data_IF_382660294900
#
_entry.id   IF_382660294900
#
_cell.length_a   1.000
_cell.length_b   1.000
_cell.length_c   1.000
_cell.angle_alpha   90.00
_cell.angle_beta   90.00
_cell.angle_gamma   90.00
#
_symmetry.space_group_name_H-M   'P 1'
#
loop_
_entity.id
_entity.type
_entity.pdbx_description
1 polymer ?
#
# COMPACT_ATOMS: atom_id res chain seq x y z
N UNK A 1 31.35 -18.78 -3.48
CA UNK A 1 30.93 -17.21 -3.37
C UNK A 1 32.14 -16.02 -3.44
N UNK A 2 32.69 -15.48 -4.48
CA UNK A 2 33.45 -14.51 -4.21
C UNK A 2 33.30 -13.30 -3.67
N UNK A 3 33.56 -13.20 -2.60
CA UNK A 3 32.81 -11.83 -1.80
C UNK A 3 33.50 -10.35 -2.72
N UNK A 4 34.24 -10.30 -3.46
CA UNK A 4 34.44 -8.96 -4.46
C UNK A 4 33.43 -8.69 -5.31
N UNK A 5 32.57 -9.06 -5.44
CA UNK A 5 31.20 -8.64 -6.46
C UNK A 5 30.10 -8.03 -5.87
N UNK A 6 30.21 -7.84 -4.95
CA UNK A 6 28.80 -7.00 -4.11
C UNK A 6 28.70 -5.69 -4.97
N UNK A 7 27.40 -5.38 -5.55
CA UNK A 7 26.84 -4.27 -6.01
C UNK A 7 27.17 -3.45 -4.59
N UNK A 8 27.76 -2.32 -4.71
CA UNK A 8 27.72 -1.37 -3.63
C UNK A 8 26.14 -0.65 -3.32
N UNK A 9 25.72 -0.95 -4.47
CA UNK A 9 23.91 -0.43 -3.90
C UNK A 9 23.40 -1.17 -3.24
N UNK A 10 23.79 -2.13 -3.39
CA UNK A 10 22.76 -3.53 -2.73
C UNK A 10 23.20 -3.27 -0.70
N UNK A 11 22.53 -2.99 -0.55
CA UNK A 11 21.96 -3.09 1.36
C UNK A 11 22.37 -4.80 1.96
N UNK A 12 23.12 -5.14 2.63
CA UNK A 12 22.43 -6.72 2.69
C UNK A 12 22.60 -6.95 4.31
N UNK A 13 22.64 -5.71 5.00
CA UNK A 13 23.39 -5.81 5.95
C UNK A 13 21.22 -6.31 7.11
N UNK A 14 21.66 -6.87 7.93
CA UNK A 14 20.74 -7.39 8.69
C UNK A 14 19.42 -5.89 9.38
N UNK A 15 20.21 -5.34 9.46
CA UNK A 15 19.57 -3.46 10.01
C UNK A 15 18.41 -3.39 9.16
N UNK A 16 18.62 -3.68 7.82
CA UNK A 16 17.45 -3.27 6.47
C UNK A 16 15.71 -4.18 6.84
N UNK A 17 16.55 -5.12 7.64
CA UNK A 17 15.64 -6.06 7.73
C UNK A 17 14.41 -5.64 9.28
N UNK A 18 15.84 -5.89 10.64
CA UNK A 18 14.90 -5.39 11.90
C UNK A 18 15.07 -3.95 12.25
N UNK A 19 15.19 -3.19 11.58
CA UNK A 19 15.06 -1.99 12.13
C UNK A 19 15.04 -0.73 10.65
N UNK A 20 14.01 -1.23 9.99
CA UNK A 20 13.45 -0.16 9.13
C UNK A 20 13.25 1.04 9.45
N UNK A 21 13.58 2.40 9.06
CA UNK A 21 13.09 3.34 9.08
C UNK A 21 11.69 3.64 9.70
N UNK A 22 11.09 4.56 10.62
CA UNK A 22 10.12 4.50 11.14
C UNK A 22 9.34 5.80 10.00
N UNK A 23 8.45 5.67 9.98
CA UNK A 23 7.44 7.18 9.16
C UNK A 23 6.93 8.26 10.15
N UNK A 24 7.54 9.34 9.97
CA UNK A 24 6.67 10.65 10.98
C UNK A 24 5.87 10.69 11.24
N UNK A 25 4.60 9.88 11.02
CA UNK A 25 3.25 9.62 11.62
C UNK A 25 3.45 8.91 12.75
N UNK A 26 4.64 8.14 12.60
CA UNK A 26 4.57 6.84 13.56
C UNK A 26 5.06 7.91 15.06
N UNK A 27 5.84 8.78 15.00
CA UNK A 27 6.32 9.29 16.11
C UNK A 27 5.11 9.91 17.36
N UNK A 28 4.01 10.28 17.09
CA UNK A 28 2.95 11.07 18.11
C UNK A 28 2.87 9.80 18.49
N UNK A 29 2.38 8.64 18.18
CA UNK A 29 1.92 7.31 18.78
C UNK A 29 3.23 6.55 19.60
N UNK A 30 4.38 6.92 19.06
CA UNK A 30 5.38 5.53 20.06
C UNK A 30 5.55 6.79 21.13
N UNK A 31 6.01 8.19 21.12
CA UNK A 31 6.07 8.72 21.93
C UNK A 31 4.93 8.63 23.22
N UNK A 32 3.92 9.21 22.97
CA UNK A 32 2.44 8.78 24.06
C UNK A 32 2.56 7.54 24.64
N UNK A 33 2.59 6.39 23.92
CA UNK A 33 2.78 4.89 24.41
C UNK A 33 4.20 5.00 25.34
N UNK A 34 5.13 5.45 24.89
CA UNK A 34 6.56 5.42 25.37
C UNK A 34 6.24 5.87 26.74
N UNK A 35 5.74 6.97 27.04
CA UNK A 35 5.45 7.89 27.93
C UNK A 35 4.40 7.18 28.84
N UNK A 36 3.34 6.75 28.27
CA UNK A 36 2.29 5.91 29.27
C UNK A 36 2.93 4.15 29.94
N UNK A 37 3.52 4.20 28.68
CA UNK A 37 4.25 3.15 29.31
C UNK A 37 5.53 2.92 30.28
N UNK A 38 6.09 4.21 30.37
CA UNK A 38 6.76 4.47 31.64
C UNK A 38 5.96 4.78 32.89
N UNK A 39 4.88 5.83 32.82
CA UNK A 39 3.90 6.42 33.63
C UNK A 39 3.25 4.64 34.41
N UNK A 40 2.67 3.99 33.48
CA UNK A 40 1.91 2.78 33.69
C UNK A 40 3.00 1.52 34.70
N UNK A 41 4.83 1.77 34.45
CA UNK A 41 5.53 0.88 35.16
C UNK A 41 5.07 0.84 36.58
N UNK A 42 5.49 2.37 36.69
CA UNK A 42 5.30 3.34 37.70
C UNK A 42 4.14 2.81 38.91
N UNK A 43 3.09 2.45 37.95
CA UNK A 43 1.83 2.08 38.98
C UNK A 43 2.19 1.04 39.44
N UNK A 44 1.93 0.25 38.56
CA UNK A 44 1.63 -1.59 38.08
C UNK A 44 2.79 -1.99 37.46
N UNK A 45 3.42 -2.84 37.03
CA UNK A 45 4.54 -3.60 36.44
C UNK A 45 4.43 -4.36 35.08
N UNK A 46 3.06 -5.27 35.37
CA UNK A 46 2.31 -5.57 34.26
C UNK A 46 1.99 -4.73 33.30
N UNK A 47 1.37 -3.97 33.90
CA UNK A 47 0.56 -2.37 33.16
C UNK A 47 1.85 -1.39 31.61
N UNK A 48 3.31 -1.45 33.02
CA UNK A 48 4.28 -0.76 31.97
C UNK A 48 4.72 -2.18 30.86
N UNK A 49 5.04 -2.88 31.55
CA UNK A 49 5.05 -4.24 30.05
C UNK A 49 3.63 -4.18 28.56
N UNK A 50 2.73 -3.88 29.13
CA UNK A 50 1.84 -4.17 28.01
C UNK A 50 2.24 -2.72 27.52
N UNK A 51 2.15 -1.55 27.85
CA UNK A 51 2.58 -0.47 27.47
C UNK A 51 4.40 -0.20 27.04
N UNK A 52 4.81 -0.82 26.64
CA UNK A 52 6.51 -1.50 26.27
C UNK A 52 6.14 -2.28 25.12
N UNK A 53 5.11 -3.10 24.74
CA UNK A 53 4.62 -3.97 23.71
C UNK A 53 3.86 -3.11 22.80
N UNK A 54 2.61 -1.91 23.49
CA UNK A 54 2.75 -1.32 22.57
C UNK A 54 3.14 -0.70 21.86
N UNK A 55 4.42 0.08 22.48
CA UNK A 55 5.08 1.29 21.95
C UNK A 55 5.77 0.27 20.57
N UNK A 56 6.70 -0.97 20.67
CA UNK A 56 7.22 -1.84 20.31
C UNK A 56 6.29 -2.39 19.01
N UNK A 57 4.59 -2.68 18.89
CA UNK A 57 4.28 -2.46 18.16
C UNK A 57 3.59 -1.26 17.17
N UNK A 58 3.71 -0.19 17.64
CA UNK A 58 3.80 1.40 17.33
C UNK A 58 5.08 1.21 16.16
N UNK A 59 6.34 1.26 16.57
CA UNK A 59 7.45 1.00 15.99
C UNK A 59 7.49 0.29 14.36
N UNK A 60 6.74 -1.63 14.86
CA UNK A 60 6.56 -2.29 14.01
C UNK A 60 5.55 -2.17 12.81
N UNK A 61 4.33 -1.09 13.52
CA UNK A 61 3.62 -0.84 12.47
C UNK A 61 3.89 0.05 11.33
N UNK A 62 3.99 1.72 12.33
CA UNK A 62 4.85 2.82 11.28
C UNK A 62 6.67 2.31 10.47
N UNK A 63 6.48 1.22 10.47
CA UNK A 63 8.16 1.07 9.77
C UNK A 63 7.37 1.53 8.36
N UNK A 64 9.05 1.83 7.70
CA UNK A 64 8.88 2.53 6.38
C UNK A 64 10.39 1.95 5.69
N UNK A 65 10.20 0.92 5.31
CA UNK A 65 11.71 0.66 4.50
C UNK A 65 11.75 0.67 3.23
N UNK A 66 13.21 1.20 2.76
CA UNK A 66 13.12 1.22 1.38
C UNK A 66 12.94 0.04 0.55
N UNK A 67 12.62 0.02 -0.76
CA UNK A 67 12.29 -0.70 -1.78
C UNK A 67 13.12 -0.33 -2.51
N UNK A 68 13.33 -2.15 -3.25
CA UNK A 68 13.80 -1.82 -5.31
C UNK A 68 12.90 -2.05 -6.13
N UNK A 69 12.40 -0.85 -6.69
CA UNK A 69 11.79 -0.74 -7.64
C UNK A 69 12.03 -1.24 -9.24
N UNK A 70 11.49 -2.17 -9.46
CA UNK A 70 11.59 -2.68 -10.68
C UNK A 70 11.29 -1.70 -11.82
N UNK A 71 12.32 -1.58 -12.62
CA UNK A 71 12.08 -0.34 -13.85
C UNK A 71 11.48 -1.09 -14.90
N UNK A 72 11.14 -0.12 -15.79
CA UNK A 72 10.71 -0.49 -16.69
C UNK A 72 9.57 0.48 -17.14
N UNK A 73 9.43 0.25 -18.49
CA UNK A 73 8.22 1.20 -19.12
C UNK A 73 7.38 0.36 -19.19
N UNK A 74 5.42 0.94 -18.77
CA UNK A 74 4.33 0.31 -19.00
C UNK A 74 4.01 -0.66 -17.33
N UNK A 75 5.18 -1.20 -16.75
CA UNK A 75 5.09 -1.86 -15.31
C UNK A 75 3.82 -0.90 -14.64
N UNK A 76 3.10 -1.67 -14.13
CA UNK A 76 2.13 -1.39 -12.61
C UNK A 76 2.69 -1.90 -11.70
N UNK A 77 2.98 -1.25 -10.71
CA UNK A 77 3.88 -2.08 -9.07
C UNK A 77 2.86 -1.76 -8.54
N UNK A 78 2.94 -2.68 -7.17
CA UNK A 78 1.82 -2.68 -6.15
C UNK A 78 2.27 -1.34 -5.45
N UNK A 79 1.25 -0.89 -4.92
CA UNK A 79 0.93 0.28 -4.30
C UNK A 79 1.35 -0.47 -2.40
N UNK A 80 0.87 -1.21 -2.14
CA UNK A 80 0.59 -1.70 -1.24
C UNK A 80 1.14 -3.38 -0.22
N UNK A 81 1.81 -3.26 0.46
CA UNK A 81 2.12 -4.21 0.92
C UNK A 81 0.51 -5.44 1.66
N UNK A 82 0.90 -6.45 1.03
CA UNK A 82 -0.59 -7.36 1.86
C UNK A 82 -0.82 -8.76 1.13
N UNK A 83 -1.56 -9.37 0.94
CA UNK A 83 -2.77 -10.19 -0.05
C UNK A 83 -3.32 -9.83 -1.19
N UNK A 84 -3.23 -10.42 -2.68
CA UNK A 84 -4.26 -9.91 -2.89
C UNK A 84 -5.61 -11.09 -3.26
N UNK A 85 -6.43 -9.90 -2.15
CA UNK A 85 -7.60 -10.67 -1.93
C UNK A 85 -8.89 -11.02 -2.99
N UNK A 86 -8.27 -10.30 -4.07
CA UNK A 86 -9.71 -9.98 -5.54
C UNK A 86 -8.94 -9.56 -6.99
N UNK A 87 -9.54 -10.05 -7.80
CA UNK A 87 -9.43 -10.03 -9.17
C UNK A 87 -10.64 -9.59 -9.80
N UNK A 88 -10.87 -9.02 -10.25
CA UNK A 88 -12.69 -8.79 -10.73
C UNK A 88 -12.99 -8.02 -11.99
N UNK A 89 -13.61 -7.99 -12.64
CA UNK A 89 -14.12 -6.74 -13.70
C UNK A 89 -15.06 -5.61 -12.88
N UNK A 90 -14.73 -4.52 -12.78
CA UNK A 90 -15.96 -3.98 -12.58
C UNK A 90 -15.75 -1.97 -12.71
N UNK A 91 -16.60 -1.57 -13.03
CA UNK A 91 -16.74 -0.20 -13.77
C UNK A 91 -15.86 0.93 -12.27
N UNK A 92 -15.42 1.23 -12.43
CA UNK A 92 -14.30 2.42 -11.91
C UNK A 92 -15.25 3.52 -11.00
N UNK A 93 -14.56 3.89 -10.34
CA UNK A 93 -15.92 5.32 -9.33
C UNK A 93 -15.60 6.64 -10.73
N UNK A 94 -16.22 7.18 -10.96
CA UNK A 94 -16.33 8.26 -12.22
C UNK A 94 -15.73 9.24 -11.45
N UNK A 95 -15.44 9.57 -10.52
CA UNK A 95 -14.81 10.63 -9.73
C UNK A 95 -13.18 10.72 -10.33
N UNK A 96 -12.70 9.48 -10.84
CA UNK A 96 -11.24 9.31 -11.20
C UNK A 96 -11.49 9.31 -12.53
N UNK A 97 -11.97 9.54 -13.33
CA UNK A 97 -12.02 9.88 -14.65
C UNK A 97 -11.57 8.44 -15.64
N UNK A 98 -11.40 7.42 -14.82
CA UNK A 98 -11.39 6.53 -15.77
C UNK A 98 -12.23 5.49 -16.58
N UNK A 99 -13.30 6.64 -17.05
CA UNK A 99 -14.20 6.08 -17.97
C UNK A 99 -15.57 5.16 -17.44
N UNK A 100 -16.37 4.56 -17.93
CA UNK A 100 -17.22 3.82 -17.89
C UNK A 100 -17.92 2.38 -17.94
N UNK A 101 -16.72 2.00 -18.40
CA UNK A 101 -16.48 0.28 -19.16
C UNK A 101 -15.69 -0.27 -17.36
N UNK A 102 -16.01 -1.14 -17.60
CA UNK A 102 -15.82 -2.43 -16.60
C UNK A 102 -14.34 -2.39 -16.64
N UNK A 103 -13.55 -2.34 -16.00
CA UNK A 103 -11.95 -2.46 -16.14
C UNK A 103 -11.29 -3.49 -15.10
N UNK A 104 -10.30 -4.38 -15.15
CA UNK A 104 -9.92 -5.12 -13.90
C UNK A 104 -9.31 -4.47 -12.84
N UNK A 105 -9.86 -4.90 -11.69
CA UNK A 105 -9.50 -4.51 -10.67
C UNK A 105 -8.61 -5.46 -9.14
N UNK A 106 -7.43 -5.08 -9.24
CA UNK A 106 -6.62 -5.92 -8.25
C UNK A 106 -6.58 -5.49 -6.94
N UNK A 107 -7.42 -5.98 -5.71
CA UNK A 107 -7.32 -5.95 -4.39
C UNK A 107 -6.07 -6.47 -3.63
N UNK A 108 -5.77 -5.08 -3.13
CA UNK A 108 -4.73 -5.60 -1.94
C UNK A 108 -5.31 -5.74 -0.59
N UNK A 109 -5.46 -6.71 0.14
CA UNK A 109 -5.63 -6.45 1.62
C UNK A 109 -4.30 -6.46 2.63
N UNK A 110 -4.47 -5.75 3.32
CA UNK A 110 -3.27 -5.03 4.26
C UNK A 110 -3.68 -5.44 5.75
N UNK A 111 -3.53 -6.81 6.43
CA UNK A 111 -3.24 -6.65 7.89
C UNK A 111 -2.74 -5.61 8.51
N UNK A 112 -2.92 -5.59 10.41
CA UNK A 112 -2.13 -4.44 10.77
C UNK A 112 -0.44 -4.74 10.92
N UNK A 113 -0.25 -5.77 10.40
CA UNK A 113 0.67 -6.26 10.35
C UNK A 113 1.82 -6.19 9.13
N UNK A 114 1.34 -5.89 8.08
CA UNK A 114 1.65 -4.92 6.75
C UNK A 114 2.59 -3.79 6.98
N UNK A 115 3.18 -3.61 6.15
CA UNK A 115 3.90 -1.98 5.85
C UNK A 115 2.64 -1.16 5.46
N UNK A 116 2.06 -0.34 6.04
CA UNK A 116 0.85 0.53 5.43
C UNK A 116 1.12 1.91 5.05
N UNK A 117 2.62 2.17 4.66
CA UNK A 117 3.35 3.76 3.97
C UNK A 117 2.59 2.85 2.81
N UNK A 118 1.92 3.61 1.34
CA UNK A 118 1.61 2.96 -0.18
C UNK A 118 2.29 4.23 -0.87
N UNK A 119 2.16 3.10 -1.98
CA UNK A 119 3.61 3.75 -3.22
C UNK A 119 2.76 3.82 -4.27
N UNK A 120 3.05 4.92 -5.54
CA UNK A 120 2.81 5.19 -6.86
C UNK A 120 2.71 3.87 -7.56
N UNK A 121 1.90 3.37 -8.16
CA UNK A 121 1.91 2.10 -9.48
C UNK A 121 2.79 2.55 -10.45
N UNK A 122 2.21 3.55 -10.64
CA UNK A 122 2.87 3.86 -12.31
C UNK A 122 3.72 5.62 -12.44
N UNK A 123 4.46 5.51 -12.99
CA UNK A 123 5.25 7.31 -13.79
C UNK A 123 4.04 7.98 -14.14
N UNK A 124 4.17 9.21 -13.80
CA UNK A 124 2.80 9.73 -14.33
C UNK A 124 2.64 11.34 -13.52
N UNK A 125 1.58 11.84 -14.01
CA UNK A 125 0.94 13.00 -13.05
C UNK A 125 -0.09 12.08 -12.47
N UNK A 126 -0.24 13.41 -11.42
CA UNK A 126 -2.00 12.75 -10.75
C UNK A 126 -2.81 14.01 -11.55
N UNK A 127 -3.85 13.29 -11.55
CA UNK A 127 -5.12 13.66 -12.39
C UNK A 127 -5.94 14.13 -11.58
N UNK A 128 -6.66 12.68 -10.66
CA UNK A 128 -7.41 13.37 -10.00
C UNK A 128 -7.59 12.97 -8.72
N UNK A 129 -7.61 13.44 -7.73
CA UNK A 129 -7.96 12.83 -6.24
C UNK A 129 -9.27 13.34 -5.91
N UNK A 130 -9.64 11.88 -5.39
CA UNK A 130 -11.48 12.31 -4.67
C UNK A 130 -11.48 11.85 -3.46
N UNK A 131 -11.62 12.51 -2.34
CA UNK A 131 -12.12 11.76 -0.78
C UNK A 131 -13.24 11.82 -0.68
N UNK A 132 -13.89 10.49 -0.27
CA UNK A 132 -15.19 10.12 0.10
C UNK A 132 -15.17 9.57 1.33
N UNK A 133 -16.17 10.61 2.47
CA UNK A 133 -16.39 9.92 3.47
C UNK A 133 -17.07 8.94 3.34
N UNK A 134 -17.06 8.03 4.62
CA UNK A 134 -18.10 6.90 4.93
C UNK A 134 -17.64 6.25 6.16
N UNK A 135 -18.01 5.04 6.39
CA UNK A 135 -17.89 4.03 7.11
C UNK A 135 -16.74 3.47 7.76
N UNK A 136 -16.52 2.52 8.46
CA UNK A 136 -15.39 1.82 8.98
C UNK A 136 -15.46 0.36 9.20
N UNK A 137 -16.03 -0.11 8.36
CA UNK A 137 -16.37 -1.61 8.35
C UNK A 137 -15.51 -2.33 7.87
N UNK A 138 -15.01 -4.15 8.14
CA UNK A 138 -14.53 -4.94 7.50
C UNK A 138 -14.15 -4.57 6.30
N UNK A 139 -12.82 -4.57 5.67
CA UNK A 139 -12.65 -4.45 4.52
C UNK A 139 -12.45 -5.58 3.67
N UNK A 140 -12.67 -6.30 4.49
CA UNK A 140 -12.96 -8.28 3.35
C UNK A 140 -14.32 -8.34 3.19
N UNK A 141 -15.75 -7.74 3.81
CA UNK A 141 -16.62 -8.10 3.74
C UNK A 141 -17.25 -7.06 2.68
N UNK A 142 -18.15 -7.24 1.85
CA UNK A 142 -19.10 -6.55 0.79
C UNK A 142 -19.46 -4.93 1.37
N UNK A 143 -19.92 -4.63 2.08
CA UNK A 143 -20.58 -3.67 2.44
C UNK A 143 -19.14 -2.61 2.34
N UNK A 144 -17.87 -3.17 2.26
CA UNK A 144 -17.36 -2.12 2.46
C UNK A 144 -16.81 -1.08 1.62
N UNK A 145 -17.63 -0.86 0.33
CA UNK A 145 -18.28 -0.06 -0.77
C UNK A 145 -18.62 1.21 0.19
N UNK A 146 -19.41 0.78 1.50
CA UNK A 146 -19.71 2.42 2.36
C UNK A 146 -18.39 3.08 3.15
N UNK A 147 -17.09 2.06 2.98
CA UNK A 147 -15.89 2.66 4.11
C UNK A 147 -15.08 3.98 2.86
N UNK A 148 -14.60 5.13 4.59
CA UNK A 148 -13.83 5.89 3.82
C UNK A 148 -13.15 5.64 2.78
N UNK A 149 -12.79 6.63 2.00
CA UNK A 149 -12.04 6.21 0.67
C UNK A 149 -10.94 7.13 0.28
N UNK A 150 -9.67 7.32 0.06
CA UNK A 150 -9.33 8.20 -1.40
C UNK A 150 -9.20 8.10 -2.55
N UNK A 151 -9.68 8.67 -3.53
CA UNK A 151 -9.30 7.58 -5.19
C UNK A 151 -8.85 8.51 -5.81
N UNK A 152 -7.50 8.05 -6.06
CA UNK A 152 -6.48 8.54 -7.51
C UNK A 152 -6.98 7.84 -8.62
N UNK A 153 -6.62 8.89 -9.63
CA UNK A 153 -5.93 8.91 -11.21
C UNK A 153 -4.35 9.12 -11.15
N UNK A 154 -3.96 8.57 -12.03
CA UNK A 154 -2.87 9.13 -12.77
C UNK A 154 -2.52 9.05 -14.24
N UNK A 155 -2.31 9.74 -14.97
CA UNK A 155 -1.86 9.93 -16.36
C UNK A 155 -0.77 9.57 -17.01
N UNK A 156 -0.07 8.48 -17.24
CA UNK A 156 1.22 8.11 -17.64
C UNK A 156 1.41 9.05 -19.29
N UNK A 157 3.17 9.15 -19.39
CA UNK A 157 3.70 10.20 -20.45
C UNK A 157 2.94 9.45 -21.83
N UNK A 158 2.39 8.28 -21.85
CA UNK A 158 1.89 8.12 -23.32
C UNK A 158 0.43 7.95 -22.87
N UNK A 159 -0.62 8.83 -22.13
CA UNK A 159 -1.74 9.08 -21.80
C UNK A 159 -2.65 8.25 -21.23
N UNK A 160 -1.88 7.06 -20.87
CA UNK A 160 -2.70 6.10 -20.64
C UNK A 160 -2.97 6.10 -19.03
N UNK A 161 -3.96 5.56 -18.44
CA UNK A 161 -4.57 6.57 -16.97
C UNK A 161 -4.74 4.90 -16.04
N UNK A 162 -4.28 5.36 -14.73
CA UNK A 162 -4.16 4.13 -14.00
C UNK A 162 -5.15 4.75 -13.06
N UNK A 163 -5.99 4.19 -12.33
CA UNK A 163 -6.61 4.41 -11.01
C UNK A 163 -6.12 3.34 -9.90
N UNK A 164 -6.54 4.12 -8.76
CA UNK A 164 -6.22 3.34 -7.38
C UNK A 164 -6.82 3.97 -6.25
N UNK A 165 -7.00 3.34 -5.02
CA UNK A 165 -8.18 3.57 -4.17
C UNK A 165 -7.65 3.03 -2.87
N UNK A 166 -7.54 3.74 -2.05
CA UNK A 166 -7.18 3.53 -0.66
C UNK A 166 -8.29 3.72 0.12
N UNK A 167 -8.98 2.67 0.93
CA UNK A 167 -10.03 1.93 1.33
C UNK A 167 -9.76 1.68 2.73
N UNK A 168 -10.10 2.66 3.55
CA UNK A 168 -9.96 2.78 5.18
C UNK A 168 -11.16 1.30 5.95
N UNK A 169 -10.08 0.87 6.99
CA UNK A 169 -10.90 -0.66 7.42
C UNK A 169 -11.81 -0.49 8.49
N UNK A 170 -12.09 -1.60 9.59
CA UNK A 170 -12.82 -1.08 10.65
C UNK A 170 -11.89 -0.52 11.73
N UNK A 171 -10.68 -0.59 11.90
CA UNK A 171 -9.91 -0.23 13.13
C UNK A 171 -8.74 1.21 12.62
N UNK A 172 -9.33 1.39 10.80
CA UNK A 172 -8.88 2.41 10.14
C UNK A 172 -9.13 3.60 10.81
N UNK A 173 -8.38 4.87 11.10
CA UNK A 173 -9.19 6.26 11.59
C UNK A 173 -8.56 7.45 10.77
N UNK A 174 -7.93 6.85 10.10
CA UNK A 174 -7.46 8.09 8.74
C UNK A 174 -6.73 7.52 7.24
N UNK A 175 -6.84 7.76 6.40
CA UNK A 175 -6.19 8.23 5.43
C UNK A 175 -5.44 9.14 5.40
N UNK A 176 -3.81 9.07 5.28
CA UNK A 176 -3.11 10.28 5.15
C UNK A 176 -2.48 9.98 3.59
N UNK A 177 -2.84 11.20 2.82
CA UNK A 177 -1.96 11.60 1.44
C UNK A 177 -1.03 12.76 1.53
N UNK A 178 0.12 12.16 0.83
CA UNK A 178 1.32 13.38 0.77
C UNK A 178 1.35 14.00 -0.56
N UNK A 179 0.06 13.75 -1.51
CA UNK A 179 0.55 14.32 -2.73
C UNK A 179 -0.82 14.65 -3.16
N UNK A 180 -0.76 15.65 -4.33
CA UNK A 180 -1.66 16.44 -4.42
C UNK A 180 -2.03 16.27 -6.09
N UNK A 181 -3.75 16.74 -6.97
CA UNK A 181 -3.57 17.22 -8.09
C UNK A 181 -2.21 17.29 -8.99
N UNK A 182 -2.15 17.21 -9.57
CA UNK A 182 -0.70 17.77 -10.64
C UNK A 182 0.67 17.70 -10.51
N UNK A 183 1.24 16.41 -9.04
CA UNK A 183 2.16 16.46 -8.91
C UNK A 183 2.80 15.54 -10.15
N UNK A 184 4.20 15.34 -10.37
CA UNK A 184 4.53 14.06 -11.11
C UNK A 184 5.23 13.94 -10.26
N UNK A 185 4.98 12.10 -10.57
CA UNK A 185 5.69 11.27 -9.58
C UNK A 185 6.37 9.79 -10.01
N UNK A 186 7.24 9.36 -9.34
CA UNK A 186 7.49 7.80 -10.04
C UNK A 186 7.25 7.02 -9.25
N UNK A 187 7.17 5.95 -10.47
CA UNK A 187 6.49 4.21 -9.52
C UNK A 187 7.22 3.71 -8.60
N UNK A 188 6.62 3.51 -7.58
CA UNK A 188 7.40 3.35 -6.11
C UNK A 188 7.23 4.06 -4.88
N UNK A 189 7.41 5.78 -5.83
CA UNK A 189 7.54 6.70 -4.83
C UNK A 189 6.34 7.01 -3.59
N UNK A 190 6.61 7.08 -2.10
CA UNK A 190 5.71 7.61 -1.53
C UNK A 190 4.50 7.81 -1.48
N UNK A 191 3.28 8.00 -1.57
CA UNK A 191 1.72 8.62 -1.86
C UNK A 191 1.18 9.03 -0.53
N UNK A 192 1.06 8.34 0.49
CA UNK A 192 0.05 8.04 0.94
C UNK A 192 0.43 6.58 2.15
N UNK A 193 -1.01 7.12 3.11
CA UNK A 193 -0.55 5.80 4.67
C UNK A 193 -2.14 5.67 4.91
N UNK A 194 -2.66 4.65 5.42
CA UNK A 194 -3.76 4.21 5.81
C UNK A 194 -3.36 4.02 7.04
N UNK A 195 -3.87 3.99 8.57
CA UNK A 195 -3.71 3.92 9.62
C UNK A 195 -4.39 2.63 10.36
N UNK A 196 -3.85 1.33 10.35
CA UNK A 196 -4.94 0.52 11.19
C UNK A 196 -5.46 -0.27 10.15
N UNK A 197 -5.37 -1.27 9.26
CA UNK A 197 -6.25 -2.32 8.92
C UNK A 197 -7.38 -1.84 7.49
N UNK A 198 -6.52 -2.12 6.11
CA UNK A 198 -6.87 -1.31 5.03
C UNK A 198 -7.02 -2.49 3.91
N UNK A 199 -7.96 -1.71 2.33
CA UNK A 199 -7.75 -2.08 1.45
C UNK A 199 -7.02 -1.50 0.34
N UNK A 200 -6.41 -1.72 -0.59
CA UNK A 200 -6.21 -1.04 -1.79
C UNK A 200 -6.01 -1.41 -3.12
N UNK A 201 -6.97 -0.89 -3.69
CA UNK A 201 -7.50 -0.91 -5.15
C UNK A 201 -7.08 -0.52 -6.04
N UNK A 202 -6.50 -1.36 -7.25
CA UNK A 202 -5.29 -0.67 -8.43
C UNK A 202 -6.55 -1.24 -9.43
N UNK A 203 -7.09 -0.40 -10.28
CA UNK A 203 -7.83 -0.21 -11.90
C UNK A 203 -7.05 -0.57 -13.19
N UNK A 204 -6.81 -2.07 -13.34
CA UNK A 204 -5.90 -1.91 -15.03
C UNK A 204 -6.71 -1.33 -16.18
N UNK A 205 -6.18 -0.51 -17.31
CA UNK A 205 -6.78 -0.47 -18.62
C UNK A 205 -7.37 -1.68 -19.09
N UNK A 206 -8.42 -1.72 -20.03
CA UNK A 206 -9.13 -2.59 -20.53
C UNK A 206 -8.02 -3.92 -21.50
N UNK A 207 -8.20 -5.27 -21.19
CA UNK A 207 -7.24 -5.85 -21.55
C UNK A 207 -6.11 -6.49 -21.52
N UNK A 208 -5.73 -5.55 -20.27
CA UNK A 208 -4.33 -5.71 -19.12
C UNK A 208 -4.79 -6.60 -18.58
N UNK A 209 -3.42 -8.00 -18.86
CA UNK A 209 -4.07 -8.99 -17.61
C UNK A 209 -2.97 -8.95 -16.47
N UNK A 210 -3.56 -9.21 -15.45
CA UNK A 210 -2.72 -9.31 -14.33
C UNK A 210 -1.25 -10.41 -14.21
N UNK A 211 -0.56 -9.80 -13.71
CA UNK A 211 0.73 -10.58 -13.65
C UNK A 211 1.07 -11.14 -12.09
N UNK A 212 -0.60 -11.72 -11.40
CA UNK A 212 -0.37 -11.64 -10.29
C UNK A 212 -1.76 -12.58 -9.90
N UNK A 213 -1.51 -13.71 -9.00
CA UNK A 213 -2.71 -14.75 -8.56
C UNK A 213 -3.71 -13.85 -7.68
N UNK A 214 -4.52 -14.65 -7.00
CA UNK A 214 -5.55 -14.48 -5.99
C UNK A 214 -4.79 -15.11 -5.06
N UNK A 215 -4.84 -14.40 -3.70
CA UNK A 215 -3.76 -15.23 -2.41
C UNK A 215 -2.87 -14.93 -2.28
N UNK A 216 -1.36 -14.41 -3.99
CA UNK A 216 -0.13 -14.20 -3.78
C UNK A 216 0.36 -13.16 -2.70
N UNK A 217 1.08 -12.94 -2.22
CA UNK A 217 1.76 -11.81 -1.37
C UNK A 217 2.00 -10.73 -2.02
N UNK A 218 1.46 -9.59 -2.38
CA UNK A 218 2.10 -8.60 -2.64
C UNK A 218 3.43 -7.64 -1.72
N UNK A 219 4.05 -7.09 -2.40
CA UNK A 219 5.10 -6.20 -1.63
C UNK A 219 5.16 -4.93 -2.31
N UNK A 220 4.99 -3.35 -1.60
CA UNK A 220 4.76 -2.37 -2.12
C UNK A 220 5.92 -1.81 -3.02
N UNK A 221 5.88 -1.20 -3.99
CA UNK A 221 7.18 -1.05 -4.78
C UNK A 221 7.80 -2.13 -5.20
N UNK A 222 7.78 -3.33 -5.33
CA UNK A 222 8.49 -4.22 -5.88
C UNK A 222 7.76 -5.45 -6.72
N UNK A 223 6.21 -5.71 -5.82
CA UNK A 223 5.69 -6.76 -7.03
C UNK A 223 4.96 -5.75 -8.11
N UNK A 224 5.65 -6.83 -9.02
CA UNK A 224 5.03 -6.54 -10.66
C UNK A 224 3.11 -6.42 -10.60
N UNK A 225 2.11 -5.98 -10.57
CA UNK A 225 0.90 -6.31 -10.74
C UNK A 225 0.38 -6.44 -12.06
N UNK A 226 0.71 -6.12 -13.18
CA UNK A 226 0.76 -6.02 -14.28
C UNK A 226 2.03 -5.71 -15.35
N UNK A 227 2.02 -5.52 -16.79
CA UNK A 227 2.49 -4.70 -17.62
C UNK A 227 1.76 -4.61 -19.19
N UNK A 228 1.54 -3.15 -19.13
CA UNK A 228 0.70 -2.60 -20.13
C UNK A 228 0.95 -2.96 -21.41
N UNK A 229 2.62 -3.29 -21.93
CA UNK A 229 3.27 -3.59 -22.84
C UNK A 229 2.97 -5.01 -23.46
N UNK A 230 2.89 -5.97 -22.47
CA UNK A 230 2.77 -7.53 -22.48
C UNK A 230 1.12 -8.04 -22.92
N UNK A 231 1.53 -8.99 -24.23
CA UNK A 231 0.28 -9.76 -24.07
C UNK A 231 0.27 -11.04 -23.44
N UNK A 232 -0.43 -11.09 -22.41
CA UNK A 232 -0.73 -12.43 -20.91
C UNK A 232 -2.02 -12.49 -20.70
N UNK A 233 -1.83 -13.89 -20.45
CA UNK A 233 -3.16 -14.05 -19.71
C UNK A 233 -3.36 -14.10 -18.48
N UNK A 234 -4.31 -14.03 -17.57
CA UNK A 234 -4.35 -13.96 -16.10
C UNK A 234 -3.57 -15.24 -15.74
N UNK A 235 -2.79 -14.85 -14.31
CA UNK A 235 -1.78 -16.36 -14.10
C UNK A 235 -3.04 -16.96 -12.96
N UNK A 236 -3.30 -17.88 -12.94
CA UNK A 236 -3.68 -18.82 -11.51
C UNK A 236 -2.81 -19.08 -10.70
N UNK A 237 -3.32 -19.18 -9.46
CA UNK A 237 -2.13 -19.48 -8.34
C UNK A 237 -2.59 -20.76 -7.93
N UNK A 238 -1.64 -21.82 -7.27
CA UNK A 238 -1.95 -22.83 -6.09
C UNK A 238 -0.71 -22.95 -4.87
N UNK A 239 -1.70 -22.69 -4.19
CA UNK A 239 -1.44 -22.99 -2.94
C UNK A 239 -0.83 -24.99 -2.18
N UNK A 240 0.14 -24.45 -1.99
CA UNK A 240 0.97 -25.92 -1.84
C UNK A 240 1.59 -25.75 -0.55
#
# INVERSE_FOLDING_TARGET
>A
MNPKNEDPRVDLSWKRYILPPVHQEGYPFILTFAALAIFLWWAWTPLGVLGVMLTAFCFYFFRNPNRVVPQGDGLVIAPADGIVSNIVEIVPPAEIDMGSEPLTRISIFMSVFNVHVNRIPVSGKIHKIHYRPGKFLNVADKDSEDNEREEYSVVMANGTKIGFIQIAGLVARRIVSFVKEGDELTAGQRFGLIRFGSRLDVFLPKGVAPKVALGQISVAGETILADLNAKQEPIEGVEK
#
